data_IF_340532631584
#
_entry.id   IF_340532631584
#
_cell.length_a   1.000
_cell.length_b   1.000
_cell.length_c   1.000
_cell.angle_alpha   90.00
_cell.angle_beta   90.00
_cell.angle_gamma   90.00
#
_symmetry.space_group_name_H-M   'P 1'
#
loop_
_entity.id
_entity.type
_entity.pdbx_description
1 polymer ?
#
# COMPACT_ATOMS: atom_id res chain seq x y z
N UNK A 1 -6.44 -5.57 -4.63
CA UNK A 1 -7.61 -4.50 -3.48
C UNK A 1 -7.47 -5.39 -2.11
N UNK A 2 -7.14 -4.02 -1.10
CA UNK A 2 -7.46 -4.58 0.01
C UNK A 2 -8.64 -5.88 0.44
N UNK A 3 -7.99 -6.80 1.27
CA UNK A 3 -9.35 -7.95 1.68
C UNK A 3 -9.29 -8.18 2.90
N UNK A 4 -8.51 -8.10 4.07
CA UNK A 4 -8.09 -7.81 5.42
C UNK A 4 -7.33 -6.62 5.57
N UNK A 5 -7.75 -6.58 7.06
CA UNK A 5 -6.99 -5.65 7.45
C UNK A 5 -7.53 -6.21 9.42
N UNK A 6 -6.04 -6.54 9.68
CA UNK A 6 -5.32 -6.42 11.01
C UNK A 6 -4.92 -5.51 11.49
N UNK A 7 -5.05 -5.19 12.99
CA UNK A 7 -4.88 -3.70 14.02
C UNK A 7 -4.70 -4.43 15.52
N UNK A 8 -3.05 -4.69 15.82
CA UNK A 8 -3.34 -5.03 17.24
C UNK A 8 -2.82 -3.68 18.13
N UNK A 9 -2.61 -3.18 18.96
CA UNK A 9 -2.49 -2.54 19.73
C UNK A 9 -2.41 -1.31 19.13
N UNK A 10 -2.84 -0.76 18.58
CA UNK A 10 -3.18 0.54 17.35
C UNK A 10 -3.78 1.47 18.34
N UNK A 11 -3.24 2.86 19.04
CA UNK A 11 -3.70 3.97 19.37
C UNK A 11 -4.56 3.60 20.64
N UNK A 12 -6.44 3.47 20.09
CA UNK A 12 -7.20 3.17 21.14
C UNK A 12 -7.57 1.26 21.21
N UNK A 13 -7.30 1.32 19.68
CA UNK A 13 -7.94 0.01 19.10
C UNK A 13 -7.12 -1.31 19.95
N UNK A 14 -7.47 -1.95 20.78
CA UNK A 14 -6.78 -3.41 20.98
C UNK A 14 -6.54 -4.43 20.36
N UNK A 15 -7.42 -4.80 19.77
CA UNK A 15 -7.82 -5.97 18.45
C UNK A 15 -8.78 -5.68 17.60
N UNK A 16 -8.56 -5.44 16.27
CA UNK A 16 -9.71 -4.80 15.01
C UNK A 16 -9.21 -6.06 13.60
N UNK A 17 -9.98 -6.75 13.17
CA UNK A 17 -10.11 -7.80 12.07
C UNK A 17 -11.03 -7.09 11.77
N UNK A 18 -10.93 -7.10 10.18
CA UNK A 18 -11.56 -6.25 9.19
C UNK A 18 -11.76 -7.04 7.69
N UNK A 19 -12.81 -7.70 7.11
CA UNK A 19 -12.51 -7.90 5.87
C UNK A 19 -13.34 -7.06 4.78
N UNK A 20 -12.67 -6.86 4.31
CA UNK A 20 -13.55 -6.03 2.49
C UNK A 20 -14.32 -6.58 1.53
N UNK A 21 -15.14 -6.35 0.80
CA UNK A 21 -15.32 -6.94 -0.01
C UNK A 21 -15.41 -6.38 -1.56
N UNK A 22 -15.48 -6.34 -2.62
CA UNK A 22 -15.06 -5.89 -3.89
C UNK A 22 -16.62 -4.72 -3.69
N UNK A 23 -15.91 -3.54 -4.33
CA UNK A 23 -16.87 -2.07 -4.28
C UNK A 23 -16.51 -1.51 -3.99
N UNK A 24 -17.16 -0.29 -3.19
CA UNK A 24 -17.71 0.77 -2.69
C UNK A 24 -17.67 0.40 -1.10
N UNK A 25 -17.06 0.35 -0.34
CA UNK A 25 -16.83 0.71 1.23
C UNK A 25 -17.29 1.59 1.94
N UNK A 26 -18.13 2.35 2.58
CA UNK A 26 -18.22 3.37 3.15
C UNK A 26 -17.80 3.11 4.95
N UNK A 27 -17.44 3.90 5.64
CA UNK A 27 -16.92 3.63 6.85
C UNK A 27 -17.69 4.76 7.69
N UNK A 28 -18.93 4.95 8.44
CA UNK A 28 -19.84 6.07 9.28
C UNK A 28 -19.62 5.73 10.47
N UNK A 29 -19.92 6.57 11.48
CA UNK A 29 -19.14 6.66 12.61
C UNK A 29 -19.40 8.30 12.99
N UNK A 30 -19.79 8.63 14.46
CA UNK A 30 -19.17 9.63 15.10
C UNK A 30 -17.78 10.04 15.15
N UNK A 31 -16.59 11.05 15.05
CA UNK A 31 -15.74 11.82 15.36
C UNK A 31 -15.64 11.05 16.34
N UNK A 32 -14.38 10.46 16.57
CA UNK A 32 -13.21 9.99 17.32
C UNK A 32 -13.41 8.19 17.31
N UNK A 33 -14.69 8.05 16.81
CA UNK A 33 -15.10 6.57 16.35
C UNK A 33 -14.24 5.27 16.02
N UNK A 34 -12.59 5.60 15.82
CA UNK A 34 -11.87 5.14 15.24
C UNK A 34 -11.66 5.00 13.92
N UNK A 35 -12.49 5.27 13.03
CA UNK A 35 -12.28 5.67 10.88
C UNK A 35 -11.09 6.27 11.47
N UNK A 36 -9.91 7.37 11.70
CA UNK A 36 -9.54 7.61 11.11
C UNK A 36 -8.17 7.04 11.56
N UNK A 37 -8.18 6.14 12.86
CA UNK A 37 -6.89 5.27 13.60
C UNK A 37 -7.03 4.01 12.68
N UNK A 38 -8.03 3.27 11.45
CA UNK A 38 -8.16 2.66 10.61
C UNK A 38 -7.10 3.00 9.56
N UNK A 39 -7.24 4.20 8.85
CA UNK A 39 -6.82 4.81 8.07
C UNK A 39 -5.24 5.01 8.90
N UNK A 40 -4.67 5.38 9.64
CA UNK A 40 -3.36 5.03 10.20
C UNK A 40 -2.82 3.94 10.05
N UNK A 41 -3.40 3.21 10.35
CA UNK A 41 -3.12 0.99 9.86
C UNK A 41 -2.86 0.97 8.85
N UNK A 42 -4.07 1.39 7.89
CA UNK A 42 -3.60 1.33 6.24
C UNK A 42 -2.23 2.18 6.11
N UNK A 43 -2.20 3.45 6.79
CA UNK A 43 -1.42 4.10 5.59
C UNK A 43 0.21 3.75 6.46
N UNK A 44 0.50 3.07 7.83
CA UNK A 44 1.34 2.17 8.20
C UNK A 44 2.18 1.09 7.45
N UNK A 45 0.49 0.43 6.19
CA UNK A 45 0.88 -0.74 5.50
C UNK A 45 1.57 -0.52 4.41
N UNK A 46 0.94 1.13 3.92
CA UNK A 46 2.06 1.21 2.87
C UNK A 46 3.11 2.05 2.85
N UNK A 47 3.71 2.04 4.20
CA UNK A 47 4.86 2.68 4.11
C UNK A 47 5.30 3.75 4.58
N UNK A 48 4.39 4.48 5.54
CA UNK A 48 4.24 5.65 6.34
C UNK A 48 5.31 5.35 7.44
N UNK A 49 6.07 6.40 8.10
CA UNK A 49 6.94 6.22 9.26
C UNK A 49 6.28 5.76 10.16
N UNK A 50 6.17 4.54 11.43
CA UNK A 50 5.62 4.50 12.65
C UNK A 50 6.45 5.53 13.86
N UNK A 51 5.37 5.40 14.81
CA UNK A 51 5.52 6.81 15.74
C UNK A 51 5.04 5.94 16.61
N UNK A 52 5.59 5.92 18.30
CA UNK A 52 6.12 5.44 19.35
C UNK A 52 4.41 5.54 19.99
N UNK A 53 3.81 6.94 19.72
CA UNK A 53 2.68 7.20 20.34
C UNK A 53 1.80 6.54 19.49
N UNK A 54 1.96 5.89 18.14
CA UNK A 54 0.69 4.68 17.44
C UNK A 54 0.38 3.53 18.73
N UNK A 55 1.44 3.46 19.37
CA UNK A 55 1.44 1.89 20.31
C UNK A 55 0.62 2.72 21.31
N UNK A 56 -0.79 1.55 21.74
CA UNK A 56 -1.85 1.85 22.51
C UNK A 56 -0.84 1.88 24.12
N UNK A 57 -1.63 3.00 24.73
CA UNK A 57 -1.29 3.17 26.35
C UNK A 57 -1.31 1.99 27.16
N UNK A 58 -0.26 1.33 27.45
CA UNK A 58 -0.03 0.21 28.66
C UNK A 58 0.54 -0.92 27.55
N UNK A 59 0.85 -0.85 26.48
CA UNK A 59 1.05 -1.92 25.54
C UNK A 59 2.53 -1.86 25.12
N UNK A 60 3.60 -2.79 24.56
CA UNK A 60 4.59 -2.77 24.56
C UNK A 60 4.74 -2.77 23.09
N UNK A 61 4.24 -3.05 21.70
CA UNK A 61 4.11 -3.32 20.54
C UNK A 61 3.18 -2.73 20.49
N UNK A 62 3.02 -2.74 18.60
CA UNK A 62 2.00 -2.94 17.74
C UNK A 62 2.23 -3.18 16.53
N UNK A 63 1.17 -3.88 16.06
CA UNK A 63 1.20 -4.83 15.05
C UNK A 63 -0.18 -4.76 13.96
N UNK A 64 0.37 -4.49 12.76
CA UNK A 64 -0.73 -4.02 11.56
C UNK A 64 -0.09 -5.18 10.59
N UNK A 65 -1.43 -5.54 10.03
CA UNK A 65 -1.22 -6.55 8.59
C UNK A 65 -2.39 -6.12 8.15
N UNK A 66 -1.91 -6.39 6.47
CA UNK A 66 -2.94 -6.20 5.27
C UNK A 66 -3.06 -7.57 4.29
N UNK A 67 -3.70 -8.25 3.97
CA UNK A 67 -3.99 -8.92 2.77
C UNK A 67 -4.91 -8.31 1.90
N UNK A 68 -3.67 -8.21 0.28
CA UNK A 68 -4.10 -7.33 -0.88
C UNK A 68 -4.22 -8.75 -2.24
N UNK A 69 -5.92 -8.27 -2.62
CA UNK A 69 -5.93 -9.71 -4.04
C UNK A 69 -5.22 -8.51 -5.38
N UNK A 70 -4.35 -8.89 -6.07
CA UNK A 70 -3.59 -8.55 -7.00
C UNK A 70 -4.15 -8.89 -8.14
N UNK A 71 -4.19 -8.51 -9.29
CA UNK A 71 -4.86 -7.89 -10.40
C UNK A 71 -3.58 -8.71 -11.28
N UNK A 72 -3.73 -9.31 -11.98
CA UNK A 72 -2.31 -9.93 -13.21
C UNK A 72 -1.45 -8.87 -13.28
N UNK A 73 -2.05 -7.81 -14.19
CA UNK A 73 -1.08 -6.99 -14.25
C UNK A 73 -0.78 -5.85 -13.42
N UNK A 74 -0.72 -5.82 -11.73
CA UNK A 74 0.12 -5.82 -10.70
C UNK A 74 1.32 -6.57 -10.47
N UNK A 75 0.67 -7.83 -10.52
CA UNK A 75 1.26 -9.22 -10.29
C UNK A 75 2.50 -9.05 -11.71
N UNK A 76 2.76 -8.77 -12.49
CA UNK A 76 3.56 -8.86 -13.48
C UNK A 76 4.42 -7.81 -13.16
N UNK A 77 3.70 -6.86 -12.86
CA UNK A 77 4.49 -5.19 -12.50
C UNK A 77 5.42 -5.74 -11.23
N UNK A 78 5.11 -6.01 -10.01
CA UNK A 78 5.53 -6.25 -8.86
C UNK A 78 6.82 -7.65 -9.06
N UNK A 79 6.58 -8.46 -10.39
CA UNK A 79 7.57 -9.29 -10.59
C UNK A 79 8.83 -8.40 -11.40
N UNK A 80 8.50 -7.61 -12.34
CA UNK A 80 9.64 -6.89 -12.85
C UNK A 80 10.43 -5.96 -11.36
N UNK A 81 9.65 -5.25 -10.73
CA UNK A 81 10.70 -5.11 -9.83
C UNK A 81 11.56 -6.11 -8.81
N UNK A 82 11.10 -7.11 -9.27
CA UNK A 82 11.85 -8.00 -8.49
C UNK A 82 11.44 -8.39 -7.41
N UNK A 83 9.78 -8.02 -6.94
CA UNK A 83 9.18 -9.09 -6.30
C UNK A 83 8.66 -10.67 -6.59
N UNK A 84 8.96 -11.74 -5.98
CA UNK A 84 8.45 -12.96 -6.31
C UNK A 84 7.22 -13.19 -5.86
N UNK A 85 6.65 -12.71 -6.70
CA UNK A 85 4.74 -13.16 -6.44
C UNK A 85 4.30 -14.04 -6.95
N UNK A 86 4.37 -15.25 -6.67
CA UNK A 86 3.65 -16.75 -7.03
C UNK A 86 2.22 -16.66 -7.12
N UNK A 87 1.52 -16.16 -5.86
CA UNK A 87 0.03 -16.13 -5.15
C UNK A 87 -0.70 -14.70 -6.03
N UNK A 88 -2.07 -15.02 -6.14
CA UNK A 88 -2.60 -13.73 -6.18
C UNK A 88 -2.92 -12.89 -5.10
N UNK A 89 -2.66 -13.77 -3.97
CA UNK A 89 -2.30 -12.82 -2.11
C UNK A 89 -0.82 -12.19 -2.09
N UNK A 90 -1.27 -10.97 -1.55
CA UNK A 90 0.18 -10.36 -1.32
C UNK A 90 -0.12 -10.03 0.82
N UNK A 91 0.38 -10.39 1.52
CA UNK A 91 0.00 -10.16 2.76
C UNK A 91 1.77 -9.59 3.42
N UNK A 92 1.21 -8.42 3.91
CA UNK A 92 1.87 -6.94 4.46
C UNK A 92 1.72 -7.35 5.84
N UNK A 93 2.55 -7.35 6.82
CA UNK A 93 3.32 -7.36 8.09
C UNK A 93 3.99 -6.24 8.93
N UNK A 94 3.16 -5.00 10.06
CA UNK A 94 4.85 -4.51 9.92
C UNK A 94 4.37 -4.75 11.47
N UNK A 95 5.31 -4.64 12.24
CA UNK A 95 5.53 -5.17 14.04
C UNK A 95 6.69 -3.85 14.09
N UNK A 96 6.14 -3.11 15.30
CA UNK A 96 7.29 -2.16 15.60
C UNK A 96 7.32 -2.46 17.70
N UNK A 97 8.16 -1.67 18.06
CA UNK A 97 7.83 -1.77 20.16
C UNK A 97 8.57 -0.82 20.44
N UNK A 98 8.18 -0.50 21.90
CA UNK A 98 9.07 0.27 22.55
C UNK A 98 10.54 0.83 22.42
N UNK A 99 10.93 -0.20 22.11
CA UNK A 99 12.63 -0.42 22.16
C UNK A 99 12.97 -0.35 21.06
N UNK A 100 12.20 0.41 19.73
CA UNK A 100 12.98 0.42 18.53
C UNK A 100 13.09 -0.13 17.41
N UNK A 101 12.50 -1.47 17.84
CA UNK A 101 12.65 -2.58 17.13
C UNK A 101 11.08 -2.69 16.22
N UNK A 102 11.78 -2.62 14.78
CA UNK A 102 10.73 -2.54 13.48
C UNK A 102 10.92 -4.10 12.97
N UNK A 103 10.40 -4.21 12.22
CA UNK A 103 10.12 -5.69 11.60
C UNK A 103 8.83 -5.03 10.35
N UNK A 104 9.17 -5.27 9.22
CA UNK A 104 8.43 -5.35 8.20
C UNK A 104 8.69 -6.47 7.10
N UNK A 105 7.53 -7.14 6.91
CA UNK A 105 7.45 -8.36 5.83
C UNK A 105 6.34 -8.51 4.80
N UNK A 106 6.54 -8.81 3.34
CA UNK A 106 5.98 -9.28 2.64
C UNK A 106 6.16 -10.63 2.02
N UNK A 107 4.96 -11.10 2.33
CA UNK A 107 4.56 -12.87 1.91
C UNK A 107 5.56 -13.38 3.19
N UNK A 108 6.10 -13.27 4.51
CA UNK A 108 6.92 -13.57 5.00
C UNK A 108 8.19 -13.24 5.29
N UNK A 109 8.53 -12.85 3.79
CA UNK A 109 10.17 -12.56 3.54
C UNK A 109 10.07 -10.80 4.38
N UNK A 110 11.69 -10.42 4.69
CA UNK A 110 11.95 -8.93 5.83
C UNK A 110 12.29 -8.33 4.29
N UNK A 111 12.03 -6.90 4.41
CA UNK A 111 12.08 -5.96 3.48
C UNK A 111 12.27 -5.19 4.67
N UNK A 112 12.89 -3.83 3.64
CA UNK A 112 13.50 -2.56 4.27
C UNK A 112 12.16 -0.84 4.01
N UNK A 113 12.00 -0.31 4.75
CA UNK A 113 11.02 0.72 4.50
C UNK A 113 10.39 0.79 3.20
N UNK A 114 11.89 1.61 2.53
CA UNK A 114 11.59 1.57 1.25
C UNK A 114 11.05 1.17 -0.07
N UNK A 115 11.59 -0.74 -0.16
CA UNK A 115 11.16 -0.95 -0.61
C UNK A 115 9.53 -0.99 -0.61
N UNK A 116 9.43 -1.37 0.27
CA UNK A 116 7.65 -1.57 0.87
C UNK A 116 6.91 -0.45 0.18
N UNK A 117 7.61 1.28 0.30
CA UNK A 117 6.86 2.32 -0.09
C UNK A 117 6.76 1.81 -2.31
N UNK A 118 7.96 1.19 -2.26
CA UNK A 118 8.03 0.91 -3.61
C UNK A 118 7.16 -0.08 -4.41
N UNK A 119 6.56 -1.03 -3.18
CA UNK A 119 6.34 -2.09 -3.85
C UNK A 119 4.56 -1.40 -3.67
N UNK A 120 3.97 -0.81 -2.70
CA UNK A 120 2.96 -0.12 -2.11
C UNK A 120 1.95 1.16 -3.42
N UNK A 121 3.05 1.96 -3.76
CA UNK A 121 2.74 2.44 -4.60
C UNK A 121 2.09 1.96 -5.75
N UNK A 122 2.27 1.04 -6.59
CA UNK A 122 1.46 -0.32 -7.32
C UNK A 122 0.24 -0.77 -7.31
N UNK A 123 0.02 -0.73 -6.06
CA UNK A 123 -1.48 -1.50 -5.16
C UNK A 123 -1.84 -0.42 -5.02
N UNK A 124 -2.23 0.25 -3.92
CA UNK A 124 -2.95 1.01 -3.39
C UNK A 124 -2.66 2.66 -3.54
N UNK A 125 -3.64 3.31 -3.75
CA UNK A 125 -3.42 4.87 -3.85
C UNK A 125 -4.49 5.24 -2.35
N UNK A 126 -4.01 5.83 -1.23
CA UNK A 126 -4.58 6.70 -0.23
C UNK A 126 -4.38 8.48 -0.32
N UNK A 127 -5.76 8.34 -0.85
CA UNK A 127 -6.04 10.18 -0.56
C UNK A 127 -7.02 10.64 0.45
N UNK A 128 -5.73 11.59 1.51
CA UNK A 128 -5.79 11.87 2.74
C UNK A 128 -6.45 13.58 2.92
N UNK A 129 -6.72 14.04 3.63
CA UNK A 129 -6.71 15.15 4.15
C UNK A 129 -6.15 16.61 4.01
N UNK A 130 -5.05 15.62 3.90
CA UNK A 130 -3.05 16.41 4.05
C UNK A 130 -2.07 15.87 2.36
N UNK A 131 -3.10 15.12 1.60
CA UNK A 131 -2.17 14.25 0.36
C UNK A 131 -2.87 14.91 -0.58
N UNK A 132 -2.50 15.72 -1.25
CA UNK A 132 -3.01 16.42 -2.51
C UNK A 132 -1.49 15.83 -3.29
N UNK A 133 -0.92 15.07 -2.98
CA UNK A 133 0.59 15.02 -3.28
C UNK A 133 0.52 14.27 -4.92
N UNK A 134 -0.18 13.40 -5.45
CA UNK A 134 -0.10 12.32 -6.78
C UNK A 134 -0.70 13.76 -7.49
N UNK A 135 -2.01 14.17 -7.25
CA UNK A 135 -2.48 15.54 -8.15
C UNK A 135 -1.43 16.38 -8.63
N UNK A 136 -0.50 16.98 -7.65
CA UNK A 136 0.14 17.84 -7.64
C UNK A 136 1.91 17.69 -8.28
N UNK A 137 1.92 16.07 -8.20
CA UNK A 137 3.57 15.70 -8.88
C UNK A 137 3.78 15.61 -10.25
N UNK A 138 3.75 16.45 -11.40
CA UNK A 138 3.82 16.32 -12.34
C UNK A 138 4.00 15.22 -13.21
N UNK A 139 4.70 14.35 -12.81
CA UNK A 139 5.53 13.05 -13.12
C UNK A 139 4.72 12.25 -13.10
N UNK A 140 3.58 12.25 -12.56
CA UNK A 140 2.42 11.17 -12.46
C UNK A 140 0.89 11.60 -13.47
N UNK A 141 1.22 13.08 -13.62
CA UNK A 141 -0.23 13.44 -14.85
C UNK A 141 0.25 12.62 -15.99
N UNK A 142 1.59 12.31 -16.86
CA UNK A 142 1.28 11.82 -18.26
C UNK A 142 0.50 9.88 -17.49
N UNK A 143 1.38 9.27 -17.11
CA UNK A 143 0.70 8.10 -16.16
C UNK A 143 -0.78 8.01 -16.19
N UNK A 144 -1.54 9.25 -15.21
CA UNK A 144 -2.60 8.96 -15.53
C UNK A 144 -3.43 9.30 -16.70
N UNK A 145 -2.99 10.48 -17.57
CA UNK A 145 -3.83 9.93 -18.98
C UNK A 145 -3.24 8.96 -19.62
N UNK A 146 -2.08 7.73 -19.47
CA UNK A 146 -2.19 6.63 -20.10
C UNK A 146 -2.99 5.71 -19.67
N UNK A 147 -3.76 5.79 -18.44
CA UNK A 147 -4.46 4.81 -18.12
C UNK A 147 -6.21 5.14 -18.91
N UNK A 148 -6.03 6.11 -19.45
CA UNK A 148 -7.26 6.44 -20.44
C UNK A 148 -7.28 6.26 -21.91
N UNK A 149 -5.88 5.35 -22.16
CA UNK A 149 -5.52 4.91 -24.04
C UNK A 149 -6.30 3.67 -23.72
N UNK A 150 -7.33 3.43 -24.96
CA UNK A 150 -7.49 2.50 -25.83
C UNK A 150 -6.70 1.21 -26.02
N UNK A 151 -6.84 0.17 -26.40
CA UNK A 151 -5.87 -0.96 -26.76
C UNK A 151 -5.15 -0.32 -28.07
N UNK A 152 -5.07 0.14 -28.79
CA UNK A 152 -4.42 0.68 -29.72
C UNK A 152 -3.34 1.91 -29.41
N UNK A 153 -3.92 3.01 -28.54
CA UNK A 153 -3.05 4.07 -27.68
C UNK A 153 -1.68 3.11 -26.82
N UNK A 154 -2.11 2.51 -26.15
CA UNK A 154 -1.62 1.33 -25.29
C UNK A 154 -0.38 0.38 -26.25
N UNK A 155 -0.41 -0.15 -27.22
CA UNK A 155 0.53 -0.65 -28.38
C UNK A 155 1.28 0.59 -28.66
N UNK A 156 0.80 1.60 -29.42
CA UNK A 156 1.97 2.45 -29.58
C UNK A 156 3.04 2.95 -28.57
N UNK A 157 2.25 3.15 -27.07
CA UNK A 157 3.03 3.03 -26.19
C UNK A 157 4.49 2.36 -25.81
N UNK A 158 3.78 0.79 -25.55
CA UNK A 158 4.13 0.22 -25.81
C UNK A 158 5.91 -0.13 -27.03
N UNK A 159 5.79 0.44 -28.17
CA UNK A 159 6.31 0.50 -29.20
C UNK A 159 7.60 1.65 -29.03
N UNK A 160 6.70 2.88 -28.45
CA UNK A 160 7.66 3.80 -28.56
C UNK A 160 8.64 3.72 -27.57
N UNK A 161 8.47 2.88 -26.33
CA UNK A 161 8.80 2.98 -25.05
C UNK A 161 10.40 1.76 -25.53
N UNK A 162 9.71 1.04 -26.35
CA UNK A 162 10.84 0.01 -26.91
C UNK A 162 11.99 0.71 -27.75
N UNK A 163 11.34 1.15 -28.83
CA UNK A 163 12.21 1.81 -29.66
C UNK A 163 13.00 3.10 -28.98
N UNK A 164 12.94 3.67 -27.94
CA UNK A 164 13.61 4.78 -27.01
C UNK A 164 14.34 4.06 -26.54
N UNK A 165 14.37 2.46 -26.32
CA UNK A 165 15.54 1.67 -25.15
C UNK A 165 16.55 1.54 -26.33
N UNK A 166 16.07 0.57 -27.72
CA UNK A 166 16.93 0.80 -28.57
C UNK A 166 17.92 2.09 -28.93
N UNK A 167 17.58 2.65 -28.98
CA UNK A 167 18.25 4.01 -29.52
C UNK A 167 19.21 4.96 -28.31
N UNK A 168 18.58 4.58 -27.12
CA UNK A 168 19.63 4.42 -26.04
C UNK A 168 21.17 3.49 -25.61
N UNK A 169 21.09 2.44 -26.18
CA UNK A 169 21.91 1.78 -26.68
C UNK A 169 22.86 1.75 -27.21
#
# INVERSE_FOLDING_TARGET
MLRELRLNNLAIIKNLDLEFNEGLISLTGETGAGKSIILDGISLLIGERNQLEMIRTGEENLFAEGIFNLSENQKERLNELGFDIEDDELIISRYFDRNSKSKITVNGMRITLSKLKELMENIIDLVGQHEHQYLLNKNFHLNLLDRFLDKNGKELQKKIKNNVIEIKK
#
